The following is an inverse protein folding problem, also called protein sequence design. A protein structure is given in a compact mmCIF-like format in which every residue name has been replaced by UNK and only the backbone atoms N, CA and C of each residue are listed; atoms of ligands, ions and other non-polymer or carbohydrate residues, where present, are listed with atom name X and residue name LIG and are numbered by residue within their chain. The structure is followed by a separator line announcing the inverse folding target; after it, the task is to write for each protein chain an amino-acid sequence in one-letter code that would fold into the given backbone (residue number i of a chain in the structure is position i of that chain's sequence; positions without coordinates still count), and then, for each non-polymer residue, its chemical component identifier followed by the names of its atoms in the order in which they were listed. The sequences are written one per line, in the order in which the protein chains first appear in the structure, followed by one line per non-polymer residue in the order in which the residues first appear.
data_IF_608568494162
#
_entry.id   IF_608568494162
#
_cell.length_a   1.000
_cell.length_b   1.000
_cell.length_c   1.000
_cell.angle_alpha   90.00
_cell.angle_beta   90.00
_cell.angle_gamma   90.00
#
_symmetry.space_group_name_H-M   'P 1'
#
loop_
_entity.id
_entity.type
_entity.pdbx_description
1 polymer ?
#
# COMPACT_ATOMS: atom_id res chain seq x y z
N UNK A 1 16.26 30.57 -20.58
CA UNK A 1 16.55 28.90 -20.74
C UNK A 1 17.39 28.46 -19.99
N UNK A 2 17.12 28.42 -18.58
CA UNK A 2 18.38 28.22 -17.46
C UNK A 2 18.32 27.28 -16.81
N UNK A 3 16.73 27.75 -15.80
CA UNK A 3 16.20 27.08 -15.12
C UNK A 3 15.64 25.82 -15.14
N UNK A 4 15.10 25.32 -16.27
CA UNK A 4 14.25 24.58 -16.73
C UNK A 4 15.54 23.41 -16.84
N UNK A 5 16.67 23.80 -17.55
CA UNK A 5 17.59 22.69 -17.72
C UNK A 5 18.49 22.33 -15.94
N UNK A 6 18.41 22.69 -15.44
CA UNK A 6 19.03 22.51 -14.38
C UNK A 6 17.76 21.74 -13.29
N UNK A 7 16.89 21.89 -13.49
CA UNK A 7 15.56 20.84 -13.30
C UNK A 7 15.72 19.51 -13.69
N UNK A 8 16.19 19.60 -15.02
CA UNK A 8 16.17 18.20 -15.86
C UNK A 8 17.62 17.47 -15.18
N UNK A 9 18.78 18.38 -15.50
CA UNK A 9 20.26 17.93 -15.10
C UNK A 9 19.70 17.07 -13.78
N UNK A 10 19.35 18.12 -12.73
CA UNK A 10 19.25 17.22 -11.76
C UNK A 10 18.37 15.35 -11.74
N UNK A 11 17.50 15.36 -12.40
CA UNK A 11 17.17 14.33 -12.54
C UNK A 11 17.49 13.09 -13.41
N UNK A 12 18.70 13.67 -14.20
CA UNK A 12 19.38 12.66 -15.27
C UNK A 12 20.46 12.45 -14.30
N UNK A 13 21.28 12.93 -13.86
CA UNK A 13 22.06 12.02 -12.11
C UNK A 13 21.23 10.80 -12.00
N UNK A 14 21.63 9.90 -12.90
CA UNK A 14 21.44 8.60 -12.55
C UNK A 14 22.98 8.14 -12.01
N UNK A 15 22.82 7.45 -11.01
CA UNK A 15 23.91 6.56 -10.64
C UNK A 15 24.41 5.61 -11.40
N UNK A 16 26.02 5.69 -11.84
CA UNK A 16 26.19 4.73 -12.78
C UNK A 16 25.83 3.42 -13.00
N UNK A 17 25.84 2.89 -14.07
CA UNK A 17 25.26 1.21 -13.74
C UNK A 17 26.20 0.61 -12.93
N UNK A 18 25.64 -0.73 -12.24
CA UNK A 18 26.45 -1.42 -11.42
C UNK A 18 26.85 -2.06 -12.17
N UNK A 19 28.56 -1.83 -11.71
CA UNK A 19 29.78 -3.21 -12.30
C UNK A 19 28.79 -3.96 -12.04
N UNK A 20 29.55 -5.08 -12.91
CA UNK A 20 28.89 -6.80 -13.63
C UNK A 20 29.54 -7.34 -12.62
N UNK A 21 28.62 -7.59 -11.46
CA UNK A 21 28.78 -8.50 -10.08
C UNK A 21 29.96 -9.81 -10.71
N UNK A 22 30.81 -10.06 -10.72
CA UNK A 22 31.27 -11.32 -10.27
C UNK A 22 30.69 -12.33 -9.51
N UNK A 23 29.86 -13.20 -10.06
CA UNK A 23 29.57 -14.41 -9.47
C UNK A 23 30.08 -14.55 -7.68
N UNK A 24 29.49 -14.27 -6.71
CA UNK A 24 30.28 -14.21 -5.41
C UNK A 24 30.27 -16.06 -5.38
N UNK A 25 31.45 -16.37 -4.77
CA UNK A 25 31.12 -17.64 -4.70
C UNK A 25 30.49 -18.30 -3.32
N UNK A 26 29.44 -19.40 -4.04
CA UNK A 26 28.15 -19.53 -3.27
C UNK A 26 28.70 -19.31 -1.42
N UNK A 27 27.79 -18.24 -1.26
CA UNK A 27 28.18 -17.67 0.51
C UNK A 27 27.99 -18.95 1.39
N UNK A 28 28.22 -19.67 2.10
CA UNK A 28 28.46 -20.24 2.82
C UNK A 28 26.99 -20.08 3.93
N UNK A 29 25.78 -21.26 3.57
CA UNK A 29 24.85 -20.55 4.32
C UNK A 29 25.15 -20.31 5.89
N UNK A 30 24.54 -19.01 5.87
CA UNK A 30 24.90 -18.68 7.58
C UNK A 30 23.60 -18.88 8.54
N UNK A 31 24.63 -19.55 9.47
CA UNK A 31 23.70 -20.23 10.77
C UNK A 31 22.61 -18.72 10.66
N UNK A 32 21.50 -19.78 10.69
CA UNK A 32 20.07 -19.09 11.90
C UNK A 32 20.03 -18.59 12.96
N UNK A 33 19.34 -16.89 12.52
CA UNK A 33 19.61 -16.47 13.84
C UNK A 33 18.43 -16.39 14.90
N UNK A 34 18.67 -16.65 16.14
CA UNK A 34 17.87 -17.28 17.20
C UNK A 34 17.76 -15.45 18.47
N UNK A 35 16.95 -14.88 17.86
CA UNK A 35 16.57 -13.18 19.06
C UNK A 35 15.90 -13.58 19.94
N UNK A 36 16.69 -13.67 21.07
CA UNK A 36 15.93 -14.35 22.61
C UNK A 36 15.63 -12.76 23.35
N UNK A 37 14.14 -12.89 23.91
CA UNK A 37 13.72 -12.18 25.29
C UNK A 37 13.62 -12.72 26.42
N UNK A 38 14.20 -12.91 27.68
CA UNK A 38 13.54 -13.46 28.38
C UNK A 38 12.91 -12.04 30.04
N UNK A 39 11.77 -12.35 30.45
CA UNK A 39 10.70 -11.89 31.39
C UNK A 39 10.99 -12.77 32.53
N UNK A 40 11.32 -12.74 33.81
CA UNK A 40 11.59 -13.15 35.16
C UNK A 40 12.35 -14.08 35.12
N UNK A 41 13.78 -13.85 34.02
CA UNK A 41 14.67 -14.78 34.05
C UNK A 41 16.00 -14.18 34.02
N UNK A 42 17.10 -14.88 34.19
CA UNK A 42 18.15 -14.25 33.93
C UNK A 42 18.58 -14.06 32.47
N UNK A 43 18.42 -13.48 31.62
CA UNK A 43 18.49 -13.37 29.62
C UNK A 43 19.78 -13.83 29.57
N UNK A 44 20.95 -13.62 30.49
CA UNK A 44 22.53 -13.87 29.46
C UNK A 44 22.84 -15.39 30.11
N UNK A 45 22.35 -15.75 31.51
CA UNK A 45 22.14 -17.23 31.79
C UNK A 45 21.33 -18.66 30.90
N UNK A 46 20.33 -17.42 30.48
CA UNK A 46 19.42 -18.36 29.16
C UNK A 46 19.86 -18.59 27.75
N UNK A 47 20.57 -17.53 27.39
CA UNK A 47 21.00 -17.31 26.34
C UNK A 47 22.69 -18.21 25.85
N UNK A 48 23.35 -18.34 27.00
CA UNK A 48 24.00 -19.33 27.58
C UNK A 48 23.81 -20.84 27.49
N UNK A 49 23.12 -20.76 28.00
CA UNK A 49 22.16 -22.57 27.89
C UNK A 49 21.73 -22.36 26.50
N UNK A 50 21.33 -21.76 25.84
CA UNK A 50 20.59 -22.18 24.39
C UNK A 50 21.70 -22.22 23.53
N UNK A 51 22.42 -21.56 23.36
CA UNK A 51 23.72 -21.66 22.35
C UNK A 51 24.64 -23.04 22.27
N UNK A 52 24.43 -23.78 22.97
CA UNK A 52 25.01 -25.47 23.09
C UNK A 52 23.70 -26.18 22.60
N UNK A 53 22.45 -25.74 22.55
CA UNK A 53 21.20 -26.74 22.31
C UNK A 53 20.61 -26.30 21.20
N UNK A 54 20.99 -24.96 20.44
CA UNK A 54 20.47 -24.16 18.69
C UNK A 54 20.80 -24.47 17.72
N UNK A 55 21.26 -26.33 17.65
CA UNK A 55 21.93 -26.80 16.32
C UNK A 55 22.80 -26.05 15.57
N UNK A 56 23.65 -24.98 16.20
CA UNK A 56 24.28 -23.91 15.64
C UNK A 56 23.68 -23.03 15.31
N UNK A 57 22.78 -22.12 15.44
CA UNK A 57 22.02 -21.17 15.24
C UNK A 57 22.64 -19.83 16.16
N UNK A 58 23.18 -19.01 15.82
CA UNK A 58 23.56 -17.88 17.07
C UNK A 58 22.27 -17.23 17.52
N UNK A 59 22.74 -17.11 19.03
CA UNK A 59 22.28 -16.78 19.48
C UNK A 59 22.35 -15.24 20.28
N UNK A 60 21.05 -14.10 19.97
CA UNK A 60 21.69 -13.04 20.50
C UNK A 60 20.53 -12.15 21.40
N UNK A 61 20.98 -11.80 22.34
CA UNK A 61 19.60 -11.07 23.27
C UNK A 61 18.95 -9.69 22.41
N UNK A 62 18.19 -9.51 22.55
CA UNK A 62 16.82 -9.05 22.05
C UNK A 62 17.67 -7.36 22.46
N UNK A 63 17.58 -6.88 23.55
CA UNK A 63 18.60 -5.35 23.64
C UNK A 63 20.23 -5.14 23.21
N UNK A 64 20.79 -6.10 22.91
CA UNK A 64 21.76 -6.18 22.16
C UNK A 64 21.81 -6.35 20.22
N UNK A 65 20.97 -6.61 19.98
CA UNK A 65 20.45 -6.48 19.00
C UNK A 65 20.42 -4.88 18.20
N UNK A 66 21.66 -4.23 17.48
CA UNK A 66 21.15 -2.65 16.50
C UNK A 66 20.84 -3.06 15.36
N UNK A 67 20.48 -4.40 14.83
CA UNK A 67 19.86 -4.58 13.75
C UNK A 67 19.21 -6.08 13.87
N UNK A 68 18.32 -6.00 13.76
CA UNK A 68 17.72 -7.79 13.67
C UNK A 68 18.08 -8.59 11.83
N UNK A 69 18.33 -9.30 11.79
CA UNK A 69 18.31 -9.80 10.45
C UNK A 69 16.88 -10.29 10.06
N UNK A 70 16.63 -9.78 8.73
CA UNK A 70 15.13 -10.43 8.34
C UNK A 70 15.35 -11.69 8.39
N UNK A 71 15.75 -12.69 8.57
CA UNK A 71 16.10 -14.19 8.44
C UNK A 71 16.37 -14.75 9.92
N UNK A 72 15.90 -13.98 10.74
CA UNK A 72 15.99 -14.52 12.10
C UNK A 72 14.73 -15.16 12.68
N UNK A 73 14.51 -15.62 14.22
CA UNK A 73 13.50 -16.08 14.59
C UNK A 73 13.53 -15.83 15.58
N UNK A 74 12.06 -15.53 16.53
CA UNK A 74 12.26 -14.67 17.54
C UNK A 74 11.68 -15.21 18.72
N UNK A 75 12.10 -15.87 19.76
CA UNK A 75 12.21 -16.45 21.30
C UNK A 75 11.63 -15.68 22.27
N UNK A 76 10.69 -16.04 22.74
CA UNK A 76 10.43 -15.14 24.31
C UNK A 76 9.88 -16.24 25.35
N UNK A 77 11.14 -15.47 26.42
CA UNK A 77 10.75 -16.86 27.31
C UNK A 77 10.16 -15.75 28.68
N UNK A 78 8.63 -16.60 29.33
CA UNK A 78 8.13 -15.82 30.34
C UNK A 78 8.20 -16.38 31.76
N UNK A 79 8.94 -15.96 32.63
CA UNK A 79 8.74 -16.97 33.62
C UNK A 79 7.19 -16.11 35.12
N UNK A 80 5.80 -16.64 34.68
CA UNK A 80 5.03 -16.04 35.57
C UNK A 80 3.89 -16.92 36.57
N UNK A 81 3.61 -16.67 38.01
CA UNK A 81 3.58 -17.84 38.56
C UNK A 81 4.23 -18.64 39.12
N UNK A 82 5.52 -18.82 38.56
CA UNK A 82 6.49 -19.48 38.51
C UNK A 82 6.23 -20.65 37.53
N UNK A 83 5.48 -20.54 36.39
CA UNK A 83 5.18 -20.95 35.13
C UNK A 83 6.27 -20.81 34.18
N UNK A 84 6.31 -21.19 33.04
CA UNK A 84 7.55 -20.75 31.79
C UNK A 84 6.32 -20.82 31.17
N UNK A 85 6.25 -20.14 30.32
CA UNK A 85 5.97 -20.02 29.13
C UNK A 85 7.01 -19.45 27.77
N UNK A 86 7.05 -20.35 26.73
CA UNK A 86 7.75 -20.32 25.45
C UNK A 86 6.90 -19.74 24.33
N UNK A 87 7.39 -18.99 23.77
CA UNK A 87 6.53 -18.22 22.47
C UNK A 87 7.84 -18.22 21.68
N UNK A 88 7.25 -18.67 20.41
CA UNK A 88 8.22 -19.00 18.97
C UNK A 88 7.74 -18.33 17.90
N UNK A 89 8.19 -17.55 17.44
CA UNK A 89 8.00 -16.85 16.25
C UNK A 89 8.87 -16.94 14.76
N UNK A 90 8.15 -17.85 14.28
CA UNK A 90 9.22 -17.48 12.99
C UNK A 90 9.15 -16.79 12.15
N UNK A 91 9.88 -16.16 10.91
CA UNK A 91 10.28 -15.96 10.01
C UNK A 91 8.95 -15.87 9.04
N UNK A 92 8.28 -16.46 9.02
CA UNK A 92 6.73 -16.91 8.37
C UNK A 92 5.81 -16.31 9.07
N UNK A 93 5.71 -15.97 10.11
CA UNK A 93 4.88 -15.43 11.08
C UNK A 93 3.81 -16.22 12.00
N UNK A 94 4.43 -18.06 11.66
CA UNK A 94 4.00 -18.82 12.57
C UNK A 94 4.34 -18.54 14.04
N UNK A 95 3.14 -18.58 14.50
CA UNK A 95 3.45 -18.36 16.50
C UNK A 95 3.18 -20.16 16.92
N UNK A 96 4.20 -20.28 17.91
CA UNK A 96 4.25 -21.63 18.06
C UNK A 96 3.74 -20.89 20.49
N UNK A 97 3.64 -21.94 20.98
CA UNK A 97 3.35 -21.36 22.73
C UNK A 97 3.70 -22.79 23.67
N UNK A 98 4.19 -23.07 24.41
CA UNK A 98 4.09 -24.04 24.83
C UNK A 98 4.44 -23.92 26.41
N UNK A 99 3.78 -24.04 27.66
CA UNK A 99 3.95 -23.87 28.82
C UNK A 99 4.61 -25.02 29.50
N UNK A 100 5.75 -25.15 30.20
CA UNK A 100 6.24 -25.71 31.08
C UNK A 100 6.69 -25.51 32.46
N UNK A 101 6.72 -27.09 33.25
CA UNK A 101 7.27 -26.75 34.84
C UNK A 101 7.90 -25.36 35.11
N UNK A 102 7.91 -25.20 36.58
CA UNK A 102 8.59 -23.79 37.25
C UNK A 102 10.15 -24.72 37.16
N UNK A 103 10.69 -23.52 36.73
CA UNK A 103 12.85 -23.65 36.28
C UNK A 103 13.68 -22.78 35.72
N UNK A 104 14.64 -22.71 36.14
CA UNK A 104 15.63 -21.36 35.85
C UNK A 104 16.06 -21.98 34.47
N UNK A 105 16.75 -20.65 33.90
CA UNK A 105 17.58 -20.45 32.22
C UNK A 105 17.58 -21.45 31.93
N UNK A 106 18.45 -22.63 32.89
CA UNK A 106 18.58 -24.27 32.17
C UNK A 106 17.27 -24.57 31.91
N UNK A 107 15.71 -25.11 32.47
CA UNK A 107 15.23 -25.63 32.35
C UNK A 107 14.51 -24.81 31.02
N UNK A 108 14.32 -23.74 31.23
CA UNK A 108 13.66 -22.70 29.42
C UNK A 108 14.87 -23.33 28.54
N UNK A 109 15.71 -23.31 28.65
CA UNK A 109 16.86 -23.35 27.74
C UNK A 109 16.48 -24.88 27.02
N UNK A 110 16.27 -25.86 28.04
CA UNK A 110 15.49 -27.06 27.45
C UNK A 110 13.91 -27.10 26.64
N UNK A 111 13.29 -26.11 27.27
CA UNK A 111 12.15 -26.17 26.60
C UNK A 111 11.73 -26.06 25.24
N UNK A 112 12.91 -24.69 25.34
CA UNK A 112 12.93 -24.33 24.05
C UNK A 112 13.64 -24.99 22.84
N UNK A 113 14.85 -25.50 23.08
CA UNK A 113 15.53 -26.36 23.13
C UNK A 113 14.68 -27.67 22.02
N UNK A 114 13.79 -28.04 22.92
CA UNK A 114 12.91 -28.92 22.08
C UNK A 114 11.38 -29.11 21.57
N UNK A 115 10.84 -27.62 21.55
CA UNK A 115 10.17 -26.94 20.79
C UNK A 115 10.64 -26.61 19.52
N UNK A 116 11.70 -25.98 19.61
CA UNK A 116 12.98 -25.69 17.97
C UNK A 116 12.96 -27.16 17.17
N UNK A 117 13.03 -27.61 17.59
CA UNK A 117 13.85 -29.35 17.13
C UNK A 117 12.10 -29.92 16.99
N UNK A 118 11.06 -30.16 18.03
CA UNK A 118 10.00 -30.24 17.13
C UNK A 118 9.16 -29.72 16.23
N UNK A 119 9.24 -28.06 16.16
CA UNK A 119 9.02 -27.17 15.01
C UNK A 119 9.68 -27.75 13.93
N UNK A 120 10.82 -27.94 14.30
CA UNK A 120 11.96 -28.54 12.86
C UNK A 120 11.74 -29.80 11.94
N UNK A 121 11.25 -30.51 12.79
CA UNK A 121 10.26 -31.94 12.98
C UNK A 121 8.82 -32.04 12.20
N UNK A 122 7.87 -30.65 12.13
CA UNK A 122 6.93 -30.36 12.16
C UNK A 122 6.12 -30.92 13.04
N UNK A 123 6.32 -31.61 13.75
CA UNK A 123 5.50 -32.21 15.01
C UNK A 123 4.90 -31.77 16.09
N UNK A 124 4.91 -29.71 15.89
CA UNK A 124 3.78 -28.93 16.47
C UNK A 124 2.84 -28.17 15.27
N UNK A 125 1.75 -27.95 15.79
CA UNK A 125 0.59 -27.19 15.21
C UNK A 125 0.91 -25.82 15.61
N UNK A 126 1.46 -24.77 14.35
CA UNK A 126 0.76 -23.29 14.80
C UNK A 126 -0.23 -23.10 15.78
N UNK A 127 -0.02 -22.27 16.35
CA UNK A 127 -1.19 -21.40 17.00
C UNK A 127 -1.85 -20.94 16.01
N UNK A 128 -3.01 -21.19 15.82
CA UNK A 128 -4.21 -19.99 15.44
C UNK A 128 -4.11 -18.38 15.39
N UNK A 129 -4.27 -17.57 14.02
CA UNK A 129 -3.84 -16.04 14.68
C UNK A 129 -4.47 -15.80 15.36
N UNK A 130 -5.94 -15.83 15.38
CA UNK A 130 -6.60 -15.21 16.53
C UNK A 130 -6.57 -15.58 18.02
N UNK A 131 -5.84 -16.16 18.63
CA UNK A 131 -5.22 -16.74 19.96
C UNK A 131 -3.48 -16.38 19.66
N UNK A 132 -3.25 -15.76 19.22
CA UNK A 132 -1.74 -15.17 19.16
C UNK A 132 -2.02 -13.87 20.03
N UNK A 133 -2.92 -12.82 20.30
CA UNK A 133 -3.28 -11.87 20.99
C UNK A 133 -3.80 -11.86 22.18
N UNK A 134 -3.16 -12.30 23.70
CA UNK A 134 -3.65 -11.05 24.51
C UNK A 134 -2.81 -10.80 25.64
N UNK A 135 -1.58 -11.31 25.53
CA UNK A 135 -0.57 -11.00 26.49
C UNK A 135 0.80 -9.70 25.67
N UNK A 136 0.31 -9.21 24.45
CA UNK A 136 1.30 -7.70 24.11
C UNK A 136 0.14 -6.68 24.58
N UNK A 137 -1.35 -7.00 25.13
CA UNK A 137 -2.19 -5.72 25.07
C UNK A 137 -3.15 -5.24 26.47
N UNK A 138 -1.88 -6.23 27.82
CA UNK A 138 -2.52 -6.23 29.40
C UNK A 138 -1.50 -5.78 29.90
N UNK A 139 -0.59 -4.92 30.56
CA UNK A 139 -0.73 -4.58 32.02
C UNK A 139 -1.69 -3.32 32.64
N UNK A 140 -2.64 -3.94 33.49
CA UNK A 140 -3.06 -2.94 33.96
C UNK A 140 -2.41 -2.32 35.49
N UNK A 141 -2.29 -0.97 35.40
CA UNK A 141 -1.43 0.02 35.89
C UNK A 141 -1.96 -0.38 37.41
N UNK A 142 -1.38 -0.80 38.58
CA UNK A 142 -1.87 -0.79 39.42
C UNK A 142 -1.77 0.13 40.35
N UNK A 143 -3.56 0.64 40.41
CA UNK A 143 -3.80 1.79 41.25
C UNK A 143 -3.43 1.71 42.21
N UNK A 144 -2.66 2.63 43.05
CA UNK A 144 -2.01 3.13 44.15
C UNK A 144 -3.76 3.22 45.23
N UNK A 145 -3.81 2.96 46.12
CA UNK A 145 -5.39 2.93 47.33
C UNK A 145 -4.61 4.48 47.42
N UNK A 146 -5.26 5.27 47.01
CA UNK A 146 -5.68 6.80 48.30
C UNK A 146 -6.73 6.64 48.61
N UNK A 147 -6.38 6.52 50.10
CA UNK A 147 -7.56 6.54 51.18
C UNK A 147 -8.52 7.76 50.72
N UNK A 148 -9.74 7.65 51.10
CA UNK A 148 -10.85 8.29 51.91
C UNK A 148 -12.19 7.53 52.77
N UNK A 149 -11.71 7.79 53.78
CA UNK A 149 -12.61 7.83 54.98
C UNK A 149 -13.63 8.51 54.71
N UNK A 150 -15.31 7.79 54.64
CA UNK A 150 -16.50 8.41 54.23
C UNK A 150 -17.61 7.28 55.02
N UNK A 151 -18.05 6.27 56.37
CA UNK A 151 -19.02 6.99 56.74
C UNK A 151 -20.79 6.86 56.22
N UNK A 152 -21.08 5.61 57.04
CA UNK A 152 -22.35 4.75 57.56
C UNK A 152 -23.47 5.96 56.89
N UNK A 153 -23.82 4.34 56.22
CA UNK A 153 -25.15 4.62 55.56
C UNK A 153 -26.21 3.36 54.71
N UNK A 154 -26.69 2.85 55.78
CA UNK A 154 -28.01 1.93 55.73
C UNK A 154 -27.99 1.15 53.87
N UNK A 155 -28.29 0.38 54.17
CA UNK A 155 -28.62 -0.95 52.68
C UNK A 155 -30.19 -0.50 52.62
N UNK A 156 -30.63 -0.14 50.89
CA UNK A 156 -31.59 -0.78 50.49
C UNK A 156 -31.73 -1.35 49.20
N UNK A 157 -32.41 -2.18 49.05
CA UNK A 157 -33.55 -3.43 48.33
C UNK A 157 -32.81 -2.99 46.57
N UNK A 158 -32.56 -4.43 46.37
CA UNK A 158 -32.79 -4.97 45.20
C UNK A 158 -33.93 -4.30 44.46
N UNK A 159 -33.36 -4.21 43.10
CA UNK A 159 -34.05 -3.44 41.95
C UNK A 159 -34.01 -5.26 40.90
N UNK A 160 -34.85 -6.25 41.54
CA UNK A 160 -35.18 -7.41 40.12
C UNK A 160 -35.31 -6.80 39.20
N UNK A 161 -34.20 -6.67 37.98
CA UNK A 161 -33.99 -6.52 36.34
C UNK A 161 -35.40 -7.69 35.88
N UNK A 162 -36.48 -7.33 35.66
CA UNK A 162 -37.25 -8.18 34.82
C UNK A 162 -36.49 -8.41 33.29
N UNK A 163 -37.07 -9.59 32.66
CA UNK A 163 -35.72 -10.12 31.47
C UNK A 163 -36.67 -9.08 30.57
N UNK A 164 -36.30 -7.98 29.81
CA UNK A 164 -36.83 -7.03 28.94
C UNK A 164 -37.03 -8.30 27.52
N UNK A 165 -38.19 -8.41 27.27
CA UNK A 165 -38.92 -9.03 26.46
C UNK A 165 -38.54 -9.10 24.73
N UNK A 166 -38.20 -10.10 24.64
CA UNK A 166 -37.85 -10.52 23.08
C UNK A 166 -38.59 -9.25 21.76
N UNK A 167 -38.30 -8.32 21.22
CA UNK A 167 -39.11 -7.62 20.01
C UNK A 167 -39.25 -8.55 19.48
N UNK A 168 -40.51 -8.83 18.50
CA UNK A 168 -40.69 -9.92 17.42
C UNK A 168 -39.71 -9.16 16.15
N UNK A 169 -39.43 -10.18 16.08
CA UNK A 169 -38.45 -10.49 14.57
C UNK A 169 -39.84 -9.56 13.04
N UNK A 170 -39.17 -8.96 12.65
CA UNK A 170 -40.03 -8.37 11.86
C UNK A 170 -40.09 -9.97 10.71
N UNK A 171 -41.86 -10.20 10.40
CA UNK A 171 -41.56 -11.17 8.88
C UNK A 171 -40.81 -10.55 7.62
N UNK A 172 -40.19 -11.59 7.07
CA UNK A 172 -40.16 -11.51 5.82
C UNK A 172 -41.02 -10.39 5.20
N UNK A 173 -40.51 -9.90 4.14
CA UNK A 173 -41.65 -9.25 3.36
C UNK A 173 -41.98 -10.15 2.23
N UNK A 174 -43.55 -10.40 1.79
CA UNK A 174 -43.86 -11.27 1.21
C UNK A 174 -43.26 -10.65 -0.27
N UNK A 175 -43.10 -11.50 -1.15
CA UNK A 175 -42.29 -11.31 -2.32
C UNK A 175 -43.89 -10.64 -3.25
N UNK A 176 -43.62 -9.54 -3.59
CA UNK A 176 -45.27 -9.09 -5.10
C UNK A 176 -44.93 -9.86 -5.87
N UNK A 177 -46.18 -10.39 -6.00
CA UNK A 177 -46.28 -10.93 -7.69
C UNK A 177 -46.21 -9.88 -8.45
N UNK A 178 -45.07 -10.61 -9.74
CA UNK A 178 -44.73 -10.01 -10.73
C UNK A 178 -46.11 -9.45 -11.67
N UNK A 179 -45.50 -8.19 -11.97
CA UNK A 179 -46.72 -7.71 -13.11
C UNK A 179 -47.24 -8.32 -14.08
N UNK A 180 -48.42 -8.84 -14.72
CA UNK A 180 -48.86 -8.99 -15.72
C UNK A 180 -48.27 -8.93 -17.15
N UNK A 181 -47.82 -9.62 -17.83
CA UNK A 181 -46.95 -9.55 -19.10
C UNK A 181 -47.90 -8.89 -20.19
N UNK A 182 -47.52 -7.50 -20.74
CA UNK A 182 -48.28 -6.42 -21.38
C UNK A 182 -48.76 -8.11 -22.34
N UNK A 183 -49.50 -7.31 -23.01
CA UNK A 183 -50.77 -7.73 -24.08
C UNK A 183 -50.00 -7.64 -25.23
N UNK A 184 -49.85 -8.93 -26.28
CA UNK A 184 -49.49 -8.73 -27.40
C UNK A 184 -49.57 -7.26 -28.07
N UNK A 185 -48.81 -6.68 -28.28
CA UNK A 185 -49.17 -5.22 -29.27
C UNK A 185 -49.49 -5.96 -30.41
N UNK A 186 -50.63 -6.04 -31.30
CA UNK A 186 -50.68 -6.01 -32.81
C UNK A 186 -50.49 -5.66 -33.71
N UNK A 187 -49.24 -6.50 -34.24
CA UNK A 187 -48.53 -6.28 -35.37
C UNK A 187 -49.64 -5.89 -36.81
N UNK A 188 -50.02 -4.68 -36.83
CA UNK A 188 -50.53 -4.57 -38.09
C UNK A 188 -49.10 -4.09 -39.17
N UNK A 189 -49.11 -4.60 -40.16
CA UNK A 189 -48.53 -4.49 -41.05
C UNK A 189 -47.80 -3.10 -41.95
N UNK A 190 -46.88 -2.77 -41.74
CA UNK A 190 -46.17 -1.64 -41.71
C UNK A 190 -46.79 -1.24 -43.74
N UNK A 191 -47.13 0.12 -43.98
CA UNK A 191 -47.63 0.18 -45.44
C UNK A 191 -46.30 0.59 -46.16
N UNK A 192 -46.95 -0.61 -47.29
CA UNK A 192 -44.85 -0.70 -48.25
C UNK A 192 -45.54 0.90 -48.87
N UNK A 193 -44.39 1.28 -48.22
CA UNK A 193 -43.78 3.04 -48.91
C UNK A 193 -42.76 2.59 -49.95
N UNK A 194 -43.69 2.85 -51.14
CA UNK A 194 -43.11 2.76 -52.54
C UNK A 194 -42.70 4.62 -52.25
N UNK A 195 -41.49 4.71 -51.89
CA UNK A 195 -40.81 5.50 -52.67
C UNK A 195 -39.16 5.41 -52.12
N UNK A 196 -38.55 4.70 -52.71
CA UNK A 196 -37.24 4.68 -52.94
C UNK A 196 -36.59 6.21 -53.73
N UNK A 197 -36.80 6.97 -52.89
CA UNK A 197 -35.93 8.40 -53.23
C UNK A 197 -34.64 8.18 -53.25
N UNK A 198 -33.84 7.90 -53.94
CA UNK A 198 -32.38 7.43 -53.83
C UNK A 198 -31.85 8.68 -53.17
N UNK A 199 -30.48 8.37 -51.99
CA UNK A 199 -30.41 9.44 -51.30
C UNK A 199 -29.65 10.07 -52.08
N UNK A 200 -29.52 11.47 -52.16
CA UNK A 200 -28.11 12.26 -53.23
C UNK A 200 -26.69 11.46 -52.95
N UNK A 201 -26.00 11.21 -53.62
CA UNK A 201 -24.71 10.24 -53.48
C UNK A 201 -23.73 11.31 -52.36
N UNK A 202 -23.83 10.35 -51.26
CA UNK A 202 -23.31 11.54 -50.06
C UNK A 202 -21.87 11.83 -50.26
N UNK A 203 -21.45 12.54 -50.16
CA UNK A 203 -20.08 13.74 -50.69
C UNK A 203 -19.14 12.48 -49.82
N UNK A 204 -18.65 11.79 -50.46
CA UNK A 204 -17.57 11.26 -49.01
C UNK A 204 -16.76 11.94 -48.59
N UNK A 205 -16.62 11.81 -47.54
CA UNK A 205 -15.75 12.93 -46.40
C UNK A 205 -14.60 13.32 -46.95
N UNK A 206 -14.26 14.06 -47.58
CA UNK A 206 -12.63 14.66 -47.80
C UNK A 206 -11.74 13.90 -46.52
N UNK A 207 -10.83 13.07 -47.07
CA UNK A 207 -9.75 12.53 -46.11
C UNK A 207 -9.27 13.93 -44.96
N UNK A 208 -9.56 13.99 -43.93
CA UNK A 208 -8.79 15.39 -43.72
C UNK A 208 -7.16 14.85 -43.13
N UNK A 209 -6.58 15.46 -43.80
CA UNK A 209 -4.92 15.47 -44.13
C UNK A 209 -4.42 15.49 -42.30
N UNK A 210 -4.25 14.34 -41.36
CA UNK A 210 -3.62 14.55 -40.45
C UNK A 210 -1.95 15.31 -40.69
N UNK A 211 -1.62 15.92 -39.82
CA UNK A 211 -0.32 16.69 -39.61
C UNK A 211 0.62 15.34 -39.06
N UNK A 212 1.40 14.96 -40.34
CA UNK A 212 2.34 13.84 -39.95
C UNK A 212 3.64 14.75 -39.62
N UNK A 213 3.46 16.04 -38.91
CA UNK A 213 4.51 16.40 -38.10
C UNK A 213 4.66 15.54 -36.86
N UNK A 214 6.28 15.45 -36.21
CA UNK A 214 5.92 15.56 -34.52
C UNK A 214 5.73 16.43 -33.78
N UNK A 215 3.86 16.42 -32.84
CA UNK A 215 4.09 17.49 -32.34
C UNK A 215 4.30 17.13 -30.34
N UNK A 216 5.20 18.27 -29.69
CA UNK A 216 5.52 18.03 -28.37
C UNK A 216 4.50 18.95 -27.85
N UNK A 217 4.19 18.14 -26.58
CA UNK A 217 3.04 18.34 -25.71
C UNK A 217 3.77 18.89 -24.13
N UNK A 218 3.23 19.79 -23.54
CA UNK A 218 3.54 20.20 -22.07
C UNK A 218 2.35 20.20 -21.21
N UNK A 219 1.94 18.97 -20.64
CA UNK A 219 0.92 18.95 -20.09
C UNK A 219 0.56 19.14 -18.49
N UNK A 220 -0.31 19.54 -17.60
CA UNK A 220 -0.35 19.98 -16.40
C UNK A 220 -1.63 19.44 -16.15
N UNK A 221 -1.51 18.00 -14.85
CA UNK A 221 -2.32 17.68 -14.37
C UNK A 221 -2.88 17.20 -12.98
N UNK A 222 -3.89 17.47 -12.45
CA UNK A 222 -4.08 17.14 -11.08
C UNK A 222 -5.66 16.79 -10.98
N UNK A 223 -5.43 15.42 -9.32
CA UNK A 223 -6.84 15.22 -9.35
C UNK A 223 -6.78 14.29 -8.10
N UNK A 224 -7.77 13.45 -6.98
CA UNK A 224 -7.25 13.08 -6.28
C UNK A 224 -6.99 11.47 -6.58
N UNK A 225 -6.90 10.47 -5.62
CA UNK A 225 -6.09 9.15 -5.32
C UNK A 225 -7.08 8.34 -4.51
N UNK A 226 -7.09 6.85 -5.34
CA UNK A 226 -7.86 6.47 -4.12
C UNK A 226 -7.14 4.99 -4.40
N UNK A 227 -7.27 4.57 -3.10
CA UNK A 227 -6.86 2.78 -2.94
C UNK A 227 -7.84 2.08 -3.30
N UNK A 228 -7.26 1.07 -4.35
CA UNK A 228 -8.38 -0.08 -4.20
C UNK A 228 -8.12 -1.33 -3.12
N UNK A 229 -6.78 -1.73 -3.53
CA UNK A 229 -6.03 -2.34 -2.45
C UNK A 229 -4.38 -2.41 -2.22
N UNK A 230 -4.36 -2.65 -1.18
CA UNK A 230 -4.23 -3.52 0.11
C UNK A 230 -5.56 -3.26 1.19
N UNK A 231 -5.10 -1.96 0.90
CA UNK A 231 -6.69 -1.06 1.55
C UNK A 231 -7.44 0.45 0.91
N UNK A 232 -8.72 0.10 0.63
CA UNK A 232 -9.49 1.33 0.00
C UNK A 232 -9.97 2.61 0.49
N UNK A 233 -10.43 3.41 0.09
CA UNK A 233 -10.05 4.88 0.22
C UNK A 233 -9.38 5.71 -0.19
N UNK A 234 -9.69 6.82 0.44
CA UNK A 234 -9.00 8.45 -0.23
C UNK A 234 -7.18 8.53 0.12
N UNK A 235 -6.42 8.26 -0.85
CA UNK A 235 -5.29 8.28 -0.85
C UNK A 235 -4.21 9.40 -0.85
N UNK A 236 -5.36 10.53 -1.00
CA UNK A 236 -4.78 12.32 -1.17
C UNK A 236 -5.08 12.73 -2.14
N UNK A 237 -4.33 13.42 -2.67
CA UNK A 237 -3.99 14.82 -3.65
C UNK A 237 -2.97 15.05 -4.32
N UNK A 238 -2.67 15.55 -6.03
CA UNK A 238 -1.51 15.75 -6.29
C UNK A 238 -1.55 16.11 -7.69
N UNK A 239 -0.90 16.72 -8.42
CA UNK A 239 -0.50 17.31 -9.28
C UNK A 239 0.93 17.10 -9.93
N UNK A 240 0.53 16.96 -11.90
CA UNK A 240 1.55 15.77 -12.46
C UNK A 240 2.18 16.94 -13.49
N UNK A 241 3.47 16.74 -13.79
CA UNK A 241 4.07 17.91 -14.88
C UNK A 241 4.16 16.71 -16.00
N UNK A 242 4.06 16.66 -17.37
CA UNK A 242 4.35 15.27 -18.41
C UNK A 242 4.86 16.22 -19.87
N UNK A 243 5.46 15.59 -20.16
CA UNK A 243 6.31 15.70 -21.73
C UNK A 243 5.31 15.03 -22.69
N UNK A 244 5.11 15.30 -23.64
CA UNK A 244 4.60 13.87 -24.76
C UNK A 244 4.94 14.21 -25.88
N UNK A 245 5.42 13.12 -26.61
CA UNK A 245 6.04 13.47 -27.84
C UNK A 245 4.79 12.52 -28.57
N UNK A 246 4.09 13.06 -30.19
CA UNK A 246 3.62 12.55 -30.41
C UNK A 246 4.55 12.10 -32.05
N UNK A 247 4.48 11.23 -32.38
CA UNK A 247 4.55 10.48 -33.78
C UNK A 247 3.56 10.60 -34.95
N UNK A 248 3.89 10.20 -36.30
CA UNK A 248 3.06 10.50 -37.25
C UNK A 248 1.83 9.25 -37.55
N UNK A 249 2.07 8.04 -36.53
CA UNK A 249 1.54 6.88 -36.98
C UNK A 249 0.93 6.71 -35.63
N UNK A 250 -0.09 7.81 -34.60
CA UNK A 250 -0.74 7.68 -34.01
C UNK A 250 0.00 7.15 -32.75
N UNK A 251 0.79 6.85 -32.31
CA UNK A 251 2.13 6.53 -31.41
C UNK A 251 2.62 7.92 -30.75
N UNK A 252 2.32 7.57 -29.28
CA UNK A 252 2.43 8.81 -27.77
C UNK A 252 3.66 8.07 -27.28
N UNK A 253 4.89 9.26 -27.01
CA UNK A 253 5.77 8.91 -25.55
C UNK A 253 5.46 10.17 -24.89
N UNK A 254 5.37 9.53 -23.81
CA UNK A 254 5.07 10.49 -22.10
C UNK A 254 6.31 9.86 -21.03
N UNK A 255 6.61 11.47 -21.05
CA UNK A 255 7.60 10.91 -19.49
C UNK A 255 6.85 12.30 -18.88
N UNK A 256 6.44 11.87 -17.61
CA UNK A 256 5.92 12.92 -16.44
C UNK A 256 6.99 12.60 -15.16
N UNK A 257 6.38 13.39 -14.14
CA UNK A 257 6.66 13.72 -12.65
C UNK A 257 5.48 14.39 -11.84
N UNK A 258 4.82 13.26 -11.08
CA UNK A 258 3.48 13.67 -10.41
C UNK A 258 3.80 13.59 -8.22
N UNK A 259 3.35 14.98 -7.94
CA UNK A 259 3.95 14.92 -7.05
C UNK A 259 2.24 14.76 -5.98
N UNK A 260 2.18 13.60 -4.83
CA UNK A 260 1.15 13.99 -4.12
C UNK A 260 1.33 14.17 -2.53
N UNK A 261 0.27 14.21 -2.23
CA UNK A 261 0.39 14.48 -0.73
C UNK A 261 -0.52 13.77 0.29
N UNK A 262 -0.43 12.85 0.97
CA UNK A 262 -2.10 13.07 2.40
C UNK A 262 -1.46 13.34 4.19
N UNK A 263 -2.66 13.24 4.27
CA UNK A 263 -2.33 13.73 6.02
C UNK A 263 -3.34 12.81 6.81
N UNK A 264 -2.66 11.96 7.59
CA UNK A 264 -3.76 11.27 8.75
C UNK A 264 -3.21 12.18 9.97
N UNK A 265 -4.00 11.43 10.94
CA UNK A 265 -3.90 11.87 12.28
C UNK A 265 -3.56 10.29 13.15
N UNK A 266 -2.42 10.20 13.57
CA UNK A 266 -2.02 8.97 14.63
C UNK A 266 -1.73 9.24 15.98
N UNK A 267 -1.18 8.31 16.31
CA UNK A 267 -1.05 8.30 17.96
C UNK A 267 0.97 7.97 17.99
N UNK A 268 0.93 9.46 18.38
CA UNK A 268 2.94 9.05 18.92
C UNK A 268 3.04 8.60 19.68
N UNK A 269 4.38 8.33 19.71
CA UNK A 269 5.07 7.35 21.02
C UNK A 269 4.81 7.92 22.52
N UNK A 270 4.13 8.89 22.58
CA UNK A 270 3.54 9.36 23.69
C UNK A 270 2.20 8.90 24.12
N UNK A 271 1.40 8.73 23.39
CA UNK A 271 0.28 8.19 22.78
C UNK A 271 -0.70 9.36 23.09
N UNK A 272 -0.07 10.74 22.03
CA UNK A 272 -0.73 11.48 21.81
C UNK A 272 -1.26 11.84 20.18
N UNK A 273 -2.11 12.34 20.11
CA UNK A 273 -2.58 12.48 18.87
C UNK A 273 -1.55 13.43 17.60
N UNK A 274 -1.16 13.24 16.46
CA UNK A 274 0.01 13.54 16.04
C UNK A 274 -0.67 13.50 14.46
N UNK A 275 -0.22 14.93 13.60
CA UNK A 275 -0.34 15.12 12.30
C UNK A 275 1.17 14.32 11.88
N UNK A 276 0.59 13.51 10.84
CA UNK A 276 1.58 13.10 10.02
C UNK A 276 1.34 13.06 8.68
N UNK A 277 2.16 13.71 7.48
CA UNK A 277 1.99 13.70 6.20
C UNK A 277 2.84 12.74 5.47
N UNK A 278 2.16 12.25 4.67
CA UNK A 278 3.03 11.64 3.19
C UNK A 278 3.27 12.19 1.98
N UNK A 279 3.97 12.38 1.84
CA UNK A 279 4.28 12.99 0.24
C UNK A 279 5.55 11.99 -0.34
N UNK A 280 4.76 12.15 -1.85
CA UNK A 280 5.14 10.84 -2.74
C UNK A 280 5.60 11.84 -3.77
N UNK A 281 6.79 11.70 -5.15
CA UNK A 281 6.94 11.84 -6.23
C UNK A 281 7.01 10.39 -7.00
N UNK A 282 5.70 10.50 -8.19
CA UNK A 282 6.25 9.25 -9.31
C UNK A 282 6.97 10.15 -10.10
N UNK A 283 7.87 9.73 -10.38
CA UNK A 283 8.91 9.48 -12.09
C UNK A 283 8.03 8.68 -12.73
N UNK A 284 8.05 8.81 -14.28
CA UNK A 284 7.77 7.43 -15.38
C UNK A 284 7.97 8.08 -16.73
N UNK A 285 7.84 7.18 -16.99
CA UNK A 285 8.25 6.89 -18.73
C UNK A 285 7.28 5.87 -19.49
N UNK A 286 6.93 6.27 -20.37
CA UNK A 286 5.92 4.98 -20.86
C UNK A 286 5.69 5.25 -22.80
N UNK A 287 4.87 4.98 -22.91
CA UNK A 287 4.03 4.79 -24.97
C UNK A 287 3.07 4.78 -24.51
N UNK A 288 2.28 4.77 -25.58
CA UNK A 288 0.65 4.65 -26.00
C UNK A 288 0.56 5.16 -27.42
N UNK A 289 -1.22 4.97 -27.45
CA UNK A 289 -1.51 5.69 -28.41
C UNK A 289 -2.57 6.89 -28.47
N UNK A 290 -2.83 7.39 -29.51
CA UNK A 290 -3.79 8.81 -29.78
C UNK A 290 -5.03 8.58 -30.88
N UNK A 291 -5.77 9.33 -30.98
CA UNK A 291 -6.47 8.95 -31.44
C UNK A 291 -7.14 10.48 -31.49
N UNK A 292 -7.69 10.96 -33.06
CA UNK A 292 -8.65 12.44 -32.91
C UNK A 292 -9.41 12.08 -33.44
N UNK A 293 -10.50 13.20 -33.51
CA UNK A 293 -11.81 13.10 -34.36
C UNK A 293 -11.74 14.80 -34.41
N UNK A 294 -11.55 15.60 -35.21
CA UNK A 294 -11.74 17.58 -35.21
C UNK A 294 -11.15 17.80 -34.32
N UNK A 295 -11.72 18.37 -33.31
CA UNK A 295 -11.34 18.48 -32.03
C UNK A 295 -10.95 17.99 -30.51
N UNK A 296 -11.67 16.78 -30.87
CA UNK A 296 -11.27 15.93 -29.76
C UNK A 296 -10.48 14.84 -29.91
N UNK A 297 -9.93 14.23 -28.62
CA UNK A 297 -8.34 13.71 -28.39
C UNK A 297 -8.19 12.56 -27.59
N UNK A 298 -8.33 11.24 -27.81
CA UNK A 298 -8.25 10.59 -27.16
C UNK A 298 -6.97 9.88 -26.55
N UNK A 299 -6.32 9.94 -25.24
CA UNK A 299 -4.92 8.85 -25.51
C UNK A 299 -5.31 8.36 -24.61
N UNK A 300 -4.00 7.31 -24.90
CA UNK A 300 -4.05 5.77 -23.64
C UNK A 300 -2.55 5.68 -23.57
N UNK A 301 -2.25 5.35 -22.23
CA UNK A 301 -0.63 5.48 -22.52
C UNK A 301 0.07 4.45 -21.35
N UNK A 302 0.50 3.52 -21.43
CA UNK A 302 1.39 2.54 -20.50
C UNK A 302 2.40 2.71 -20.08
N UNK A 303 2.46 3.37 -18.52
CA UNK A 303 4.17 3.81 -18.11
C UNK A 303 4.48 2.93 -17.11
N UNK A 304 5.87 2.99 -17.22
CA UNK A 304 6.62 2.23 -15.52
C UNK A 304 7.20 3.23 -15.25
N UNK A 305 7.21 3.40 -13.60
CA UNK A 305 7.08 4.44 -12.59
C UNK A 305 8.41 4.13 -11.27
N UNK A 306 8.70 4.98 -10.98
CA UNK A 306 9.59 4.85 -9.71
C UNK A 306 9.32 6.19 -8.95
N UNK A 307 8.60 5.66 -7.50
CA UNK A 307 7.95 6.39 -7.11
C UNK A 307 9.03 6.61 -5.35
N UNK A 308 9.98 7.28 -5.08
CA UNK A 308 10.19 8.12 -3.44
C UNK A 308 9.04 8.63 -2.64
N UNK A 309 8.87 8.17 -1.56
CA UNK A 309 7.96 8.81 -0.65
C UNK A 309 8.69 9.11 0.58
N UNK A 310 8.23 10.06 1.75
CA UNK A 310 8.69 10.55 2.50
C UNK A 310 7.71 10.60 3.31
N UNK A 311 8.06 10.27 5.01
CA UNK A 311 6.90 11.22 5.96
C UNK A 311 7.23 11.67 6.87
N UNK A 312 6.33 12.26 6.98
CA UNK A 312 6.69 14.27 8.05
C UNK A 312 5.83 14.04 9.33
N UNK A 313 6.37 14.64 10.34
CA UNK A 313 5.91 14.52 11.53
C UNK A 313 6.18 16.25 12.03
N UNK A 314 5.40 16.97 12.19
CA UNK A 314 4.93 18.58 13.09
C UNK A 314 6.42 19.14 11.47
N UNK A 315 5.64 18.77 10.18
CA UNK A 315 6.34 19.34 9.16
C UNK A 315 7.87 18.90 9.07
N UNK A 316 8.46 18.17 10.05
CA UNK A 316 9.71 17.79 10.18
C UNK A 316 9.82 16.16 9.41
N UNK A 317 11.03 15.82 8.46
CA UNK A 317 10.70 14.82 7.95
C UNK A 317 11.23 13.49 9.17
N UNK A 318 10.62 12.54 9.29
CA UNK A 318 10.73 11.89 10.10
C UNK A 318 11.73 10.73 9.54
N UNK A 319 13.25 10.47 10.04
CA UNK A 319 14.16 9.58 9.70
C UNK A 319 13.28 7.99 10.47
N UNK A 320 13.18 6.59 10.05
CA UNK A 320 12.67 5.57 9.62
C UNK A 320 13.90 4.96 10.53
N UNK A 321 13.68 4.94 11.92
CA UNK A 321 15.12 3.95 12.56
C UNK A 321 14.61 2.37 12.39
N UNK A 322 15.60 2.02 11.86
CA UNK A 322 16.09 0.42 11.74
C UNK A 322 15.06 -0.62 11.05
N UNK A 323 13.71 -0.32 11.05
CA UNK A 323 12.74 -1.32 10.50
C UNK A 323 12.28 -0.63 9.08
N UNK A 324 12.05 -0.04 8.44
CA UNK A 324 12.14 0.75 7.46
C UNK A 324 12.83 1.44 6.03
N UNK A 325 13.72 0.47 5.76
CA UNK A 325 14.39 1.17 4.54
C UNK A 325 13.41 1.65 3.33
N UNK A 326 13.77 3.14 3.49
CA UNK A 326 12.28 4.01 2.53
C UNK A 326 13.04 3.58 0.97
N UNK A 327 13.00 2.39 0.69
CA UNK A 327 12.54 1.74 -1.05
C UNK A 327 11.80 2.67 -1.99
N UNK A 328 11.98 2.70 -2.15
CA UNK A 328 11.15 3.47 -3.77
C UNK A 328 10.24 2.31 -4.03
N UNK A 329 8.96 2.76 -4.14
CA UNK A 329 7.79 1.82 -5.17
C UNK A 329 8.39 1.86 -6.37
N UNK A 330 8.27 0.36 -7.04
CA UNK A 330 8.43 0.50 -8.45
C UNK A 330 7.08 0.12 -8.78
N UNK A 331 6.58 0.42 -9.94
CA UNK A 331 5.49 0.29 -10.84
C UNK A 331 5.20 0.56 -12.09
N UNK A 332 3.97 0.43 -12.28
CA UNK A 332 3.73 1.38 -13.60
C UNK A 332 1.90 1.66 -13.27
N UNK A 333 1.86 2.57 -14.60
CA UNK A 333 0.03 2.57 -14.53
C UNK A 333 -0.19 2.90 -15.94
N UNK A 334 -1.61 2.76 -16.27
CA UNK A 334 -2.17 2.67 -17.31
C UNK A 334 -3.02 4.36 -17.12
N UNK A 335 -3.34 5.55 -18.39
CA UNK A 335 -4.02 6.35 -18.30
C UNK A 335 -4.75 6.37 -19.37
N UNK A 336 -6.11 6.57 -19.39
CA UNK A 336 -6.90 7.36 -20.49
C UNK A 336 -7.41 8.63 -20.36
N UNK A 337 -6.82 9.43 -21.69
CA UNK A 337 -6.91 10.90 -21.48
C UNK A 337 -8.15 11.39 -22.46
N UNK A 338 -9.42 11.46 -22.32
CA UNK A 338 -10.16 12.48 -23.22
C UNK A 338 -9.76 14.02 -22.94
N UNK A 339 -9.17 14.42 -24.56
CA UNK A 339 -9.19 16.00 -24.69
C UNK A 339 -9.58 16.82 -25.43
N UNK A 340 -10.01 18.21 -25.26
CA UNK A 340 -10.94 18.83 -25.80
C UNK A 340 -10.02 20.18 -26.86
N UNK A 341 -9.28 19.91 -28.17
CA UNK A 341 -8.79 21.26 -28.11
C UNK A 341 -9.35 22.48 -27.91
N UNK A 342 -9.21 23.82 -26.98
CA UNK A 342 -9.90 24.80 -26.80
C UNK A 342 -8.97 25.60 -28.11
N UNK A 343 -7.88 25.57 -28.23
CA UNK A 343 -7.22 26.72 -29.38
C UNK A 343 -6.48 25.68 -30.17
N UNK A 344 -5.88 26.19 -31.07
CA UNK A 344 -4.81 25.07 -31.88
C UNK A 344 -3.53 24.95 -31.22
N UNK A 345 -3.21 25.76 -29.85
CA UNK A 345 -2.50 25.02 -28.83
C UNK A 345 -2.76 24.92 -27.58
N UNK A 346 -3.88 24.62 -27.56
CA UNK A 346 -4.17 24.49 -25.72
C UNK A 346 -5.03 23.31 -26.12
N UNK A 347 -5.18 22.24 -25.31
CA UNK A 347 -6.03 21.18 -25.06
C UNK A 347 -6.29 21.33 -23.36
N UNK A 348 -7.82 21.20 -23.20
CA UNK A 348 -8.28 20.75 -21.70
C UNK A 348 -8.98 19.46 -21.60
N UNK A 349 -9.03 18.68 -21.05
CA UNK A 349 -9.16 17.52 -21.07
C UNK A 349 -9.74 16.72 -19.49
N UNK A 350 -9.99 16.09 -19.28
CA UNK A 350 -9.93 14.95 -18.14
C UNK A 350 -9.04 13.50 -18.49
N UNK A 351 -8.77 13.00 -16.75
CA UNK A 351 -8.29 11.24 -16.96
C UNK A 351 -8.36 10.40 -16.27
N UNK A 352 -8.34 9.24 -16.36
CA UNK A 352 -8.05 7.98 -15.76
C UNK A 352 -7.45 7.50 -15.54
N UNK A 353 -6.52 7.22 -14.62
CA UNK A 353 -5.56 6.09 -14.36
C UNK A 353 -5.49 5.33 -13.32
N UNK A 354 -5.31 4.19 -13.46
CA UNK A 354 -4.60 3.07 -12.92
C UNK A 354 -3.52 2.68 -12.66
N UNK A 355 -3.02 2.27 -11.07
CA UNK A 355 -1.54 2.56 -11.22
C UNK A 355 -1.34 1.71 -10.35
N UNK A 356 -0.61 0.45 -10.69
CA UNK A 356 -0.38 -0.68 -9.61
C UNK A 356 1.30 -0.46 -8.86
N UNK A 357 1.81 -0.02 -7.82
CA UNK A 357 3.05 -0.54 -7.32
C UNK A 357 3.24 -0.78 -6.14
N UNK A 358 4.80 -1.07 -5.71
CA UNK A 358 5.15 -2.10 -4.95
C UNK A 358 6.44 -1.57 -4.48
N UNK A 359 7.12 -2.37 -3.35
CA UNK A 359 8.52 -2.10 -2.67
C UNK A 359 9.13 -3.62 -4.31
N UNK A 360 11.03 -3.37 -4.62
CA UNK A 360 11.66 -3.96 -4.64
C UNK A 360 11.03 -5.85 -4.53
N UNK A 361 10.76 -5.90 -3.37
CA UNK A 361 10.00 -6.80 -2.76
C UNK A 361 8.82 -7.72 -3.50
N UNK A 362 8.28 -6.42 -3.77
CA UNK A 362 6.93 -6.71 -4.11
C UNK A 362 5.92 -6.54 -3.30
N UNK A 363 5.96 -6.10 -2.15
CA UNK A 363 5.40 -5.61 -0.62
C UNK A 363 4.42 -4.65 -1.03
N UNK A 364 3.68 -4.06 -0.26
CA UNK A 364 2.98 -2.69 0.19
C UNK A 364 3.56 -2.05 1.11
N UNK A 365 4.29 -0.94 1.56
CA UNK A 365 4.95 -0.58 2.83
C UNK A 365 3.95 0.12 3.84
N UNK A 366 3.71 -0.78 4.36
CA UNK A 366 2.54 -0.49 5.84
C UNK A 366 3.86 0.84 6.91
N UNK A 367 3.12 2.00 6.69
CA UNK A 367 4.37 3.00 7.67
C UNK A 367 3.51 3.36 9.48
N UNK A 368 4.21 2.27 10.19
CA UNK A 368 3.68 2.38 11.21
C UNK A 368 4.46 3.52 12.42
N UNK A 369 4.07 4.46 13.23
CA UNK A 369 4.32 5.02 14.60
C UNK A 369 3.67 4.44 15.79
N UNK A 370 3.87 3.42 16.28
CA UNK A 370 3.20 2.98 17.43
C UNK A 370 2.02 1.92 16.75
N UNK A 371 1.03 1.66 17.39
CA UNK A 371 -0.43 1.47 16.69
C UNK A 371 -1.53 2.69 16.68
N UNK A 372 -2.06 2.85 15.94
CA UNK A 372 -2.17 1.96 15.29
C UNK A 372 -1.33 2.27 13.56
N UNK A 373 -1.67 1.82 12.26
CA UNK A 373 -0.98 2.33 11.20
C UNK A 373 -1.39 3.54 10.74
N UNK A 374 -0.66 3.77 10.33
CA UNK A 374 -0.95 5.32 9.72
C UNK A 374 -1.13 5.70 8.58
N UNK A 375 -0.31 4.70 7.31
CA UNK A 375 -0.22 4.88 5.65
C UNK A 375 -0.04 3.42 5.08
N UNK A 376 -0.33 3.36 4.51
CA UNK A 376 -0.20 1.68 3.40
C UNK A 376 0.29 2.83 1.62
N UNK A 377 1.12 2.09 1.53
CA UNK A 377 1.46 2.62 0.34
C UNK A 377 1.98 1.72 -0.39
N UNK A 378 1.62 1.87 -2.07
CA UNK A 378 1.70 0.85 -3.23
C UNK A 378 0.47 0.40 -3.05
N UNK A 379 0.25 -1.19 -3.85
CA UNK A 379 -0.92 -1.67 -4.25
C UNK A 379 -1.48 -1.17 -5.62
N UNK A 380 -3.09 -1.09 -5.48
CA UNK A 380 -3.67 -0.46 -6.74
C UNK A 380 -4.72 0.54 -6.58
N UNK A 381 -4.14 1.34 -6.81
CA UNK A 381 -4.74 2.74 -7.11
C UNK A 381 -5.49 3.55 -8.33
N UNK A 382 -6.46 4.35 -8.00
CA UNK A 382 -7.34 5.03 -9.40
C UNK A 382 -6.71 6.15 -9.05
N UNK A 383 -6.41 7.10 -10.23
CA UNK A 383 -7.00 8.38 -9.83
C UNK A 383 -7.70 9.17 -10.99
N UNK A 384 -8.58 10.21 -10.86
CA UNK A 384 -9.27 10.65 -11.44
C UNK A 384 -8.81 12.28 -11.55
N UNK A 385 -9.46 13.13 -12.83
CA UNK A 385 -8.57 14.38 -12.53
C UNK A 385 -8.58 15.32 -14.10
N UNK A 386 -8.52 16.63 -14.03
CA UNK A 386 -8.28 17.22 -15.07
C UNK A 386 -6.57 17.59 -15.45
N UNK A 387 -6.88 18.07 -17.04
CA UNK A 387 -5.33 18.25 -17.49
C UNK A 387 -5.75 19.65 -18.29
N UNK A 388 -4.39 20.13 -18.64
CA UNK A 388 -4.46 20.94 -19.72
C UNK A 388 -3.20 21.02 -19.97
N UNK A 389 -3.03 21.29 -21.65
CA UNK A 389 -1.94 20.25 -22.22
C UNK A 389 -1.36 21.75 -23.42
N UNK A 390 -0.24 22.11 -23.43
CA UNK A 390 0.39 23.12 -24.79
C UNK A 390 0.98 22.46 -25.16
N UNK A 391 0.56 22.64 -26.76
CA UNK A 391 1.12 22.05 -28.43
C UNK A 391 2.09 22.82 -28.57
N UNK A 392 3.17 22.33 -29.19
CA UNK A 392 4.57 23.22 -29.46
C UNK A 392 4.74 22.20 -30.87
N UNK A 393 4.89 22.74 -31.94
CA UNK A 393 5.46 22.04 -33.00
C UNK A 393 7.13 22.34 -33.18
N UNK A 394 7.96 21.39 -32.91
CA UNK A 394 9.31 21.30 -33.42
C UNK A 394 9.41 22.72 -34.97
N UNK A 395 10.43 23.51 -34.74
CA UNK A 395 10.88 24.25 -35.84
C UNK A 395 11.25 23.08 -36.84
N UNK A 396 10.70 23.23 -38.40
CA UNK A 396 11.65 22.66 -38.88
C UNK A 396 12.90 22.69 -39.18
N UNK A 397 13.70 21.88 -39.02
CA UNK A 397 14.94 21.35 -39.08
C UNK A 397 15.34 22.31 -40.60
N UNK A 398 15.93 22.93 -40.70
CA UNK A 398 16.54 23.12 -41.88
C UNK A 398 17.24 21.92 -42.30
N UNK A 399 16.94 20.88 -43.09
CA UNK A 399 18.06 19.70 -43.83
C UNK A 399 19.50 21.16 -44.30
N UNK A 400 19.94 20.85 -43.50
CA UNK A 400 21.73 21.15 -44.39
C UNK A 400 22.06 20.37 -45.84
#
# INVERSE_FOLDING_TARGET
MTQAALLLAALLAAPAPPATHAVPPAAAARAPTLVVRARGLDERALADALRPRSGGADVVLLRDVASVDPDHTFVDVELQAGELAVTVILRDGRVFVRRGPRGGPRDAARLCASMLAAIADDALAPLPERAASPALAATPAEQVPEDMSSETGEPPAEPTAEPLAASPTPDPPQPVPPPPAPAPKDMSPPPLADDLVEPPPGATPSPVLEDRRPILGLGLAGGPLFGLGPDPGVRGGGGEVRVDLRGSRRWLVTAGVRAAGHTAVGMGPESREERFGLARVRVSLGAGAWLTRGRFELRATANLSVEPWFVTRAGRRVEFGESTDPAPLLGGHIRIAPTYAVTRRLDLGAFAEVAASATPTGNAVRVRFGEPRIFTLGGVEVSVGVELRVRTWPKPTKQR
#
